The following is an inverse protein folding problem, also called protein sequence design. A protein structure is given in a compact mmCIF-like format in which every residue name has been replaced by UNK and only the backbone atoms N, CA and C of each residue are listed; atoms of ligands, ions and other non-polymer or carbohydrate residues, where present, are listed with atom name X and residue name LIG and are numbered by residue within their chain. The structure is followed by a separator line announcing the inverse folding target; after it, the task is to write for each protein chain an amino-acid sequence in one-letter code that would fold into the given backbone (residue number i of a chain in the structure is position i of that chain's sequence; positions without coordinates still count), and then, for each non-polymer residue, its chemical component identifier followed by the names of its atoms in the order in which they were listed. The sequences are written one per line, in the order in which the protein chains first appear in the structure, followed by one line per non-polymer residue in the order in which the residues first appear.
data_IF_253386773720
#
_entry.id   IF_253386773720
#
_cell.length_a   1.000
_cell.length_b   1.000
_cell.length_c   1.000
_cell.angle_alpha   90.00
_cell.angle_beta   90.00
_cell.angle_gamma   90.00
#
_symmetry.space_group_name_H-M   'P 1'
#
loop_
_entity.id
_entity.type
_entity.pdbx_description
1 polymer ?
#
# COMPACT_ATOMS: atom_id res chain seq x y z
N UNK A 1 -71.00 -38.25 3.54
CA UNK A 1 -70.81 -39.31 4.82
C UNK A 1 -69.70 -39.93 4.76
N UNK A 2 -68.73 -40.33 5.49
CA UNK A 2 -68.03 -41.47 5.95
C UNK A 2 -67.29 -41.78 4.76
N UNK A 3 -65.74 -42.11 4.29
CA UNK A 3 -65.29 -42.92 5.85
C UNK A 3 -63.58 -42.26 5.11
N UNK A 4 -63.00 -42.14 6.43
CA UNK A 4 -60.93 -42.33 6.30
C UNK A 4 -60.69 -43.83 6.01
N UNK A 5 -59.43 -44.19 5.15
CA UNK A 5 -58.30 -44.66 5.08
C UNK A 5 -57.19 -44.23 4.52
N UNK A 6 -56.33 -43.91 5.49
CA UNK A 6 -54.56 -44.00 4.58
C UNK A 6 -53.49 -44.97 4.75
N UNK A 7 -52.35 -44.96 4.33
CA UNK A 7 -51.36 -45.72 3.96
C UNK A 7 -51.25 -46.71 2.29
N UNK A 8 -50.31 -46.40 1.99
CA UNK A 8 -48.59 -46.34 2.24
C UNK A 8 -47.66 -45.42 1.30
N UNK A 9 -46.66 -45.17 1.96
CA UNK A 9 -45.46 -45.07 1.29
C UNK A 9 -45.20 -45.95 0.30
N UNK A 10 -44.41 -44.57 -0.74
CA UNK A 10 -43.31 -45.13 -1.74
C UNK A 10 -42.63 -43.62 -1.55
N UNK A 11 -41.58 -43.70 -0.77
CA UNK A 11 -40.66 -42.87 -0.87
C UNK A 11 -39.73 -42.59 -1.97
N UNK A 12 -39.95 -42.15 -2.91
CA UNK A 12 -38.73 -42.40 -4.75
C UNK A 12 -37.38 -41.40 -3.89
N UNK A 13 -36.73 -42.30 -3.66
CA UNK A 13 -34.88 -42.07 -3.26
C UNK A 13 -34.34 -41.62 -4.18
N UNK A 14 -34.80 -40.25 -5.36
CA UNK A 14 -33.97 -40.07 -6.17
C UNK A 14 -32.16 -39.77 -5.33
N UNK A 15 -31.88 -40.78 -5.62
CA UNK A 15 -29.92 -40.37 -5.70
C UNK A 15 -29.30 -39.28 -6.28
N UNK A 16 -29.39 -38.22 -5.54
CA UNK A 16 -28.25 -37.22 -6.00
C UNK A 16 -27.28 -37.86 -5.68
N UNK A 17 -25.63 -38.00 -6.71
CA UNK A 17 -24.81 -38.17 -6.43
C UNK A 17 -24.13 -37.27 -5.00
N UNK A 18 -24.35 -37.34 -3.86
CA UNK A 18 -23.34 -36.72 -2.91
C UNK A 18 -22.08 -36.47 -3.73
N UNK A 19 -21.45 -36.00 -4.27
CA UNK A 19 -20.14 -35.78 -4.84
C UNK A 19 -19.07 -35.34 -2.75
N UNK A 20 -18.80 -36.38 -3.18
CA UNK A 20 -18.11 -36.13 -1.44
C UNK A 20 -16.39 -35.69 -2.32
N UNK A 21 -16.37 -34.15 -1.85
CA UNK A 21 -15.30 -33.38 -2.18
C UNK A 21 -13.90 -34.44 -1.49
N UNK A 22 -13.54 -34.93 -2.79
CA UNK A 22 -11.95 -35.60 -2.43
C UNK A 22 -11.45 -34.55 -2.29
N UNK A 23 -10.73 -34.36 -1.81
CA UNK A 23 -9.66 -33.63 -1.23
C UNK A 23 -8.32 -33.46 -2.14
N UNK A 24 -8.40 -32.55 -2.92
CA UNK A 24 -7.50 -32.00 -4.10
C UNK A 24 -6.38 -31.95 -3.49
N UNK A 25 -5.52 -32.37 -3.26
CA UNK A 25 -4.20 -32.23 -2.79
C UNK A 25 -3.69 -31.76 -4.11
N UNK A 26 -3.49 -30.01 -3.98
CA UNK A 26 -2.63 -29.63 -5.60
C UNK A 26 -0.96 -30.32 -4.75
N UNK A 27 -0.51 -31.84 -5.26
CA UNK A 27 0.83 -31.93 -5.46
C UNK A 27 1.35 -32.11 -7.04
N UNK A 28 1.51 -30.78 -7.53
CA UNK A 28 2.33 -30.34 -8.85
C UNK A 28 3.47 -30.84 -7.78
N UNK A 29 4.00 -32.15 -7.86
CA UNK A 29 5.80 -32.14 -7.86
C UNK A 29 6.20 -31.20 -8.04
N UNK A 30 6.57 -30.25 -7.78
CA UNK A 30 7.30 -28.98 -7.49
C UNK A 30 8.78 -29.96 -7.76
N UNK A 31 9.64 -29.57 -8.89
CA UNK A 31 10.99 -29.52 -8.73
C UNK A 31 12.36 -28.92 -7.89
N UNK A 32 11.52 -27.40 -7.35
CA UNK A 32 12.22 -26.40 -7.41
C UNK A 32 11.78 -26.66 -5.50
N UNK A 33 12.73 -26.60 -4.57
CA UNK A 33 12.39 -26.14 -3.02
C UNK A 33 12.77 -24.67 -3.01
N UNK A 34 12.00 -24.28 -2.09
CA UNK A 34 11.91 -23.09 -1.13
C UNK A 34 12.13 -23.09 0.07
N UNK A 35 12.96 -22.26 1.12
CA UNK A 35 13.62 -22.69 1.97
C UNK A 35 12.43 -20.62 2.71
N UNK A 36 12.05 -20.93 4.14
CA UNK A 36 11.89 -19.82 4.29
C UNK A 36 12.36 -19.43 5.71
N UNK A 37 12.88 -17.98 5.58
CA UNK A 37 13.91 -17.41 6.83
C UNK A 37 12.94 -16.76 7.76
N UNK A 38 12.56 -17.39 9.05
CA UNK A 38 12.18 -16.12 9.90
C UNK A 38 13.12 -15.30 10.46
N UNK A 39 12.53 -13.89 10.84
CA UNK A 39 13.27 -13.11 11.74
C UNK A 39 12.99 -13.14 13.39
N UNK A 40 13.89 -13.43 14.03
CA UNK A 40 13.64 -13.71 15.64
C UNK A 40 13.21 -11.96 15.76
N UNK A 41 12.09 -11.67 15.78
CA UNK A 41 11.46 -9.73 16.04
C UNK A 41 10.61 -10.46 17.20
N UNK A 42 10.46 -9.90 18.04
CA UNK A 42 8.98 -10.18 18.98
C UNK A 42 7.80 -9.76 18.66
N UNK A 43 7.89 -8.47 17.51
CA UNK A 43 6.62 -8.49 16.45
C UNK A 43 6.38 -9.25 15.43
N UNK A 44 7.67 -9.95 15.18
CA UNK A 44 6.98 -11.14 13.95
C UNK A 44 6.44 -12.31 14.39
N UNK A 45 5.08 -12.35 14.09
CA UNK A 45 4.33 -13.50 14.39
C UNK A 45 4.31 -14.68 13.02
N UNK A 46 5.80 -14.87 12.62
CA UNK A 46 6.53 -15.71 11.46
C UNK A 46 5.91 -16.06 10.04
N UNK A 47 6.72 -16.18 9.17
CA UNK A 47 6.31 -16.44 7.82
C UNK A 47 6.26 -17.66 7.72
N UNK A 48 5.09 -18.17 6.83
CA UNK A 48 5.74 -19.72 6.34
C UNK A 48 4.53 -20.44 5.50
N UNK A 49 4.12 -21.62 5.24
CA UNK A 49 3.46 -21.97 4.11
C UNK A 49 2.07 -22.21 5.24
N UNK A 50 0.92 -22.37 4.54
CA UNK A 50 -0.14 -22.36 4.94
C UNK A 50 -0.67 -24.19 5.40
N UNK A 51 -0.35 -24.36 6.33
CA UNK A 51 -1.21 -26.05 6.75
C UNK A 51 -2.68 -25.61 6.84
N UNK A 52 -2.97 -27.39 6.98
CA UNK A 52 -4.56 -27.37 7.37
C UNK A 52 -5.20 -26.85 9.08
N UNK A 53 -4.16 -26.74 9.73
CA UNK A 53 -4.52 -26.12 11.06
C UNK A 53 -3.79 -24.23 10.85
N UNK A 54 -3.28 -23.66 9.90
CA UNK A 54 -2.72 -22.60 10.13
C UNK A 54 -3.80 -21.33 10.13
N UNK A 55 -3.08 -21.00 11.63
CA UNK A 55 -4.33 -19.93 12.70
C UNK A 55 -4.11 -18.50 11.95
N UNK A 56 -2.79 -18.15 11.41
CA UNK A 56 -1.97 -17.06 11.11
C UNK A 56 -2.17 -16.97 9.29
N UNK A 57 -1.99 -15.67 9.29
CA UNK A 57 -1.44 -15.22 7.80
C UNK A 57 -0.20 -15.73 7.41
N UNK A 58 -0.39 -16.39 5.99
CA UNK A 58 0.64 -17.77 5.46
C UNK A 58 1.08 -17.69 3.97
N UNK A 59 1.47 -18.05 3.51
CA UNK A 59 1.68 -18.60 2.05
C UNK A 59 1.38 -19.30 1.59
N UNK A 60 0.37 -18.97 0.53
CA UNK A 60 -0.87 -20.23 -0.16
C UNK A 60 0.00 -21.12 -0.90
N UNK A 61 0.76 -20.26 -1.75
CA UNK A 61 1.70 -20.79 -2.65
C UNK A 61 2.24 -19.29 -3.25
N UNK A 62 4.02 -20.14 -4.17
CA UNK A 62 4.40 -19.00 -4.63
C UNK A 62 5.64 -19.42 -5.95
N UNK A 63 4.76 -19.29 -7.02
CA UNK A 63 5.38 -19.47 -8.58
C UNK A 63 6.99 -18.70 -8.84
N UNK A 64 7.32 -19.17 -9.23
CA UNK A 64 8.40 -18.40 -9.74
C UNK A 64 8.52 -19.45 -11.69
N UNK A 65 8.35 -18.20 -12.59
CA UNK A 65 8.90 -18.34 -14.19
C UNK A 65 7.85 -19.28 -14.27
N UNK A 66 6.44 -19.73 -14.03
CA UNK A 66 5.62 -20.58 -13.89
C UNK A 66 5.56 -21.95 -13.11
N UNK A 67 6.69 -21.98 -12.23
CA UNK A 67 6.89 -23.15 -11.47
C UNK A 67 7.17 -23.21 -10.68
N UNK A 68 5.47 -23.91 -9.79
CA UNK A 68 5.22 -23.71 -8.38
C UNK A 68 6.41 -24.79 -7.21
N UNK A 69 6.60 -23.55 -5.98
CA UNK A 69 7.46 -24.11 -5.21
C UNK A 69 7.19 -24.65 -4.43
N UNK A 70 7.87 -26.18 -3.52
CA UNK A 70 7.61 -26.50 -2.63
C UNK A 70 8.47 -25.98 -1.23
N UNK A 71 7.77 -26.02 0.17
CA UNK A 71 8.66 -25.59 1.15
C UNK A 71 9.67 -26.84 1.82
N UNK A 72 10.88 -26.33 1.71
CA UNK A 72 11.92 -27.17 2.26
C UNK A 72 12.38 -27.21 3.94
N UNK A 73 13.03 -28.28 4.53
CA UNK A 73 12.81 -27.82 5.73
C UNK A 73 14.56 -27.60 5.88
N UNK A 74 15.37 -27.60 4.93
CA UNK A 74 16.85 -26.92 5.15
C UNK A 74 17.37 -26.75 3.87
N UNK A 75 18.33 -25.18 4.12
CA UNK A 75 18.83 -24.42 3.49
C UNK A 75 19.12 -25.43 2.04
N UNK A 76 20.08 -26.34 2.03
CA UNK A 76 20.81 -26.92 1.13
C UNK A 76 19.32 -27.83 0.36
N UNK A 77 18.66 -27.95 0.33
CA UNK A 77 17.63 -28.46 -0.21
C UNK A 77 16.90 -27.39 -1.04
N UNK A 78 16.71 -26.09 -0.89
CA UNK A 78 16.59 -24.59 -1.73
C UNK A 78 17.09 -24.19 -2.56
N UNK A 79 16.54 -24.06 -3.54
CA UNK A 79 16.85 -23.00 -5.04
C UNK A 79 16.76 -21.91 -4.63
N UNK A 80 15.84 -21.18 -3.84
CA UNK A 80 14.78 -20.04 -3.70
C UNK A 80 14.96 -20.08 -1.83
N UNK A 81 15.28 -18.50 -1.23
CA UNK A 81 14.86 -18.02 -0.26
C UNK A 81 13.82 -17.33 -0.43
N UNK A 82 12.83 -17.40 0.94
CA UNK A 82 12.11 -16.14 1.32
C UNK A 82 12.46 -16.15 2.97
N UNK A 83 13.04 -14.77 2.97
CA UNK A 83 13.09 -14.05 3.99
C UNK A 83 11.87 -13.11 4.27
N UNK A 84 11.57 -12.79 5.68
CA UNK A 84 10.49 -12.37 6.22
C UNK A 84 9.69 -12.10 7.13
N UNK A 85 8.49 -11.61 7.32
CA UNK A 85 7.81 -11.84 8.52
C UNK A 85 6.58 -11.01 8.82
N UNK A 86 5.50 -11.84 9.47
CA UNK A 86 3.82 -10.80 9.52
C UNK A 86 3.76 -10.02 10.38
N UNK A 87 4.32 -8.82 10.36
CA UNK A 87 4.24 -7.88 11.98
C UNK A 87 3.21 -7.26 12.33
N UNK A 88 3.02 -6.84 13.47
CA UNK A 88 1.60 -6.17 14.02
C UNK A 88 1.96 -4.84 14.55
N UNK A 89 1.58 -3.62 13.89
CA UNK A 89 1.51 -3.13 14.93
C UNK A 89 0.51 -1.95 15.05
N UNK A 90 -0.20 -1.12 15.79
CA UNK A 90 -1.11 -0.45 16.09
C UNK A 90 -1.75 0.51 14.76
N UNK A 91 -2.91 0.42 14.13
CA UNK A 91 -3.72 1.00 13.07
C UNK A 91 -5.06 1.75 13.50
N UNK A 92 -5.34 2.25 12.64
CA UNK A 92 -7.00 2.54 12.91
C UNK A 92 -7.21 3.07 11.53
N UNK A 93 -8.90 2.48 11.62
CA UNK A 93 -9.80 2.73 10.26
C UNK A 93 -10.92 4.23 10.82
N UNK A 94 -11.39 4.93 9.55
CA UNK A 94 -11.74 6.13 10.86
C UNK A 94 -12.86 5.79 11.56
N UNK A 95 -13.70 5.04 11.57
CA UNK A 95 -15.14 4.64 12.44
C UNK A 95 -14.68 4.00 13.10
N UNK A 96 -13.88 3.36 13.48
CA UNK A 96 -12.60 2.33 14.34
C UNK A 96 -11.72 2.94 15.87
N UNK A 97 -12.36 1.71 17.00
CA UNK A 97 -11.08 1.82 17.81
C UNK A 97 -9.63 2.04 17.26
N UNK A 98 -8.83 2.34 18.32
CA UNK A 98 -7.46 1.72 17.88
C UNK A 98 -7.42 0.07 17.87
N UNK A 99 -7.13 -0.40 16.75
CA UNK A 99 -6.85 -1.79 16.20
C UNK A 99 -5.48 -2.48 15.78
N UNK A 100 -5.02 -3.41 15.81
CA UNK A 100 -3.64 -4.05 15.27
C UNK A 100 -3.54 -4.22 14.14
N UNK A 101 -2.78 -3.88 13.00
CA UNK A 101 -2.75 -4.49 11.97
C UNK A 101 -1.69 -5.59 11.89
N UNK A 102 -2.09 -6.36 10.85
CA UNK A 102 -0.71 -7.25 10.78
C UNK A 102 -0.60 -6.42 9.05
N UNK A 103 0.69 -6.54 8.53
CA UNK A 103 1.13 -6.41 7.66
C UNK A 103 1.97 -7.14 7.09
N UNK A 104 2.15 -8.62 6.24
CA UNK A 104 3.16 -9.18 5.53
C UNK A 104 4.29 -8.29 4.95
N UNK A 105 5.41 -9.06 4.64
CA UNK A 105 7.07 -8.70 4.53
C UNK A 105 7.67 -9.54 4.24
N UNK A 106 7.59 -9.85 2.75
CA UNK A 106 8.43 -10.80 2.41
C UNK A 106 9.57 -10.29 1.33
N UNK A 107 10.99 -11.39 1.02
CA UNK A 107 11.93 -10.77 0.36
C UNK A 107 12.26 -12.32 -0.64
N UNK A 108 11.93 -12.11 -1.60
CA UNK A 108 12.01 -13.50 -2.56
C UNK A 108 13.59 -13.23 -3.55
N UNK A 109 14.39 -14.26 -3.03
CA UNK A 109 15.61 -14.06 -3.80
C UNK A 109 15.96 -15.92 -3.95
N UNK A 110 17.17 -16.27 -5.30
CA UNK A 110 18.27 -17.22 -5.59
C UNK A 110 19.21 -17.39 -4.06
N UNK A 111 19.06 -18.74 -3.73
CA UNK A 111 20.41 -18.79 -2.59
C UNK A 111 21.50 -19.53 -3.12
N UNK A 112 22.28 -18.95 -2.03
CA UNK A 112 24.12 -18.75 -2.92
C UNK A 112 24.48 -20.38 -2.77
N UNK A 113 23.84 -21.22 -2.10
CA UNK A 113 24.41 -22.83 -2.18
C UNK A 113 23.78 -23.42 -3.82
N UNK A 114 23.18 -22.66 -4.64
CA UNK A 114 23.28 -22.84 -5.98
C UNK A 114 23.80 -21.93 -6.72
N UNK A 115 24.92 -22.23 -7.83
CA UNK A 115 25.88 -21.29 -9.03
C UNK A 115 25.19 -19.89 -8.96
N UNK A 116 25.07 -19.15 -8.20
CA UNK A 116 24.68 -17.62 -8.29
C UNK A 116 24.29 -17.19 -9.76
N UNK A 117 25.07 -17.45 -10.66
CA UNK A 117 25.58 -16.48 -11.55
C UNK A 117 24.20 -17.12 -12.43
N UNK A 118 23.52 -18.30 -12.12
CA UNK A 118 22.78 -18.79 -13.25
C UNK A 118 21.01 -19.04 -13.11
N UNK A 119 20.30 -18.39 -11.67
CA UNK A 119 19.45 -19.00 -11.66
C UNK A 119 18.34 -17.53 -12.19
N UNK A 120 17.43 -17.59 -13.30
CA UNK A 120 16.50 -17.13 -13.32
C UNK A 120 15.39 -17.07 -12.62
N UNK A 121 15.15 -15.89 -12.15
CA UNK A 121 14.04 -15.28 -11.69
C UNK A 121 13.43 -14.23 -12.24
N UNK A 122 12.49 -14.11 -12.95
CA UNK A 122 11.86 -12.84 -13.90
C UNK A 122 10.51 -12.58 -13.63
N UNK A 123 9.71 -13.77 -13.24
CA UNK A 123 8.53 -13.50 -12.87
C UNK A 123 8.14 -14.28 -11.53
N UNK A 124 7.51 -13.46 -10.81
CA UNK A 124 7.01 -14.55 -9.30
C UNK A 124 5.73 -13.89 -9.10
N UNK A 125 4.83 -14.67 -8.80
CA UNK A 125 3.45 -14.80 -8.50
C UNK A 125 3.57 -15.74 -7.04
N UNK A 126 2.82 -15.20 -6.09
CA UNK A 126 2.42 -15.13 -4.42
C UNK A 126 0.88 -15.26 -4.54
N UNK A 127 0.73 -16.36 -4.02
CA UNK A 127 -1.00 -16.28 -3.14
C UNK A 127 -0.91 -16.18 -1.57
N UNK A 128 -0.72 -15.13 -1.30
CA UNK A 128 -0.62 -14.91 0.60
C UNK A 128 -2.42 -15.32 0.85
N UNK A 129 -2.41 -15.77 1.55
CA UNK A 129 -3.43 -16.36 2.63
C UNK A 129 -3.81 -15.56 3.92
N UNK A 130 -5.13 -14.97 4.21
CA UNK A 130 -4.89 -14.46 5.58
C UNK A 130 -5.85 -15.59 6.40
N UNK A 131 -5.52 -15.41 7.87
CA UNK A 131 -6.03 -16.31 8.81
C UNK A 131 -7.41 -15.83 8.61
N UNK A 132 -8.37 -17.31 8.63
CA UNK A 132 -9.56 -17.31 8.41
C UNK A 132 -10.37 -16.73 9.24
N UNK A 133 -11.34 -16.22 9.04
CA UNK A 133 -12.34 -15.49 10.15
C UNK A 133 -11.60 -14.07 10.67
N UNK A 134 -10.52 -13.74 10.16
CA UNK A 134 -10.01 -12.64 11.12
C UNK A 134 -10.39 -11.20 10.82
N UNK A 135 -10.07 -10.13 10.85
CA UNK A 135 -10.47 -9.08 11.12
C UNK A 135 -10.17 -8.20 9.99
N UNK A 136 -11.21 -7.55 9.42
CA UNK A 136 -10.70 -6.50 8.40
C UNK A 136 -9.32 -6.10 8.37
N UNK A 137 -8.79 -5.68 9.57
CA UNK A 137 -7.18 -4.76 9.36
C UNK A 137 -6.31 -6.16 9.62
N UNK A 138 -6.28 -7.37 9.31
CA UNK A 138 -5.47 -8.56 8.55
C UNK A 138 -5.79 -8.77 7.30
N UNK A 139 -6.62 -7.95 6.49
CA UNK A 139 -7.15 -8.57 4.57
C UNK A 139 -5.51 -7.38 4.32
N UNK A 140 -5.57 -8.08 3.06
CA UNK A 140 -4.29 -7.40 2.07
C UNK A 140 -4.64 -7.14 0.77
N UNK A 141 -4.83 -5.80 0.88
CA UNK A 141 -5.99 -4.84 -0.38
C UNK A 141 -5.03 -3.65 -0.76
N UNK A 142 -3.21 -3.91 -0.57
CA UNK A 142 -2.42 -3.08 -0.81
C UNK A 142 -1.44 -3.89 -1.05
N UNK A 143 -0.29 -3.76 -2.24
CA UNK A 143 0.59 -4.18 -2.16
C UNK A 143 1.80 -3.24 -2.53
N UNK A 144 3.09 -3.22 -1.91
CA UNK A 144 3.92 -2.46 -2.45
C UNK A 144 5.01 -3.25 -2.88
N UNK A 145 6.05 -3.18 -4.12
CA UNK A 145 6.88 -3.71 -4.53
C UNK A 145 8.05 -3.20 -4.96
N UNK A 146 9.18 -3.86 -4.81
CA UNK A 146 10.31 -3.44 -5.82
C UNK A 146 10.57 -4.57 -7.14
N UNK A 147 9.66 -3.99 -7.92
CA UNK A 147 9.60 -5.03 -9.19
C UNK A 147 8.77 -4.19 -10.01
N UNK A 148 8.45 -4.69 -10.78
CA UNK A 148 7.28 -3.95 -11.88
C UNK A 148 6.06 -5.20 -11.40
N UNK A 149 5.03 -4.87 -10.71
CA UNK A 149 4.05 -5.18 -10.77
C UNK A 149 2.96 -5.60 -11.78
N UNK A 150 2.51 -7.05 -12.37
CA UNK A 150 2.00 -7.35 -13.50
C UNK A 150 0.46 -7.44 -13.00
N UNK A 151 -0.23 -7.97 -12.14
CA UNK A 151 -1.10 -7.86 -11.59
C UNK A 151 -1.37 -8.16 -9.87
N UNK A 152 -2.66 -7.82 -9.33
CA UNK A 152 -2.88 -8.11 -8.09
C UNK A 152 -4.28 -8.48 -7.65
N UNK A 153 -4.52 -8.81 -6.88
CA UNK A 153 -5.86 -9.24 -7.07
C UNK A 153 -5.91 -9.59 -5.32
N UNK A 154 -6.46 -8.18 -4.75
CA UNK A 154 -6.66 -8.69 -3.14
C UNK A 154 -7.33 -9.78 -2.82
N UNK A 155 -7.27 -9.72 -1.74
CA UNK A 155 -7.89 -10.55 -0.79
C UNK A 155 -9.22 -10.33 -0.60
N UNK A 156 -10.51 -10.46 -0.41
CA UNK A 156 -11.98 -10.84 -0.28
C UNK A 156 -12.29 -11.20 0.92
N UNK A 157 -12.98 -10.89 1.82
CA UNK A 157 -13.87 -11.34 3.16
C UNK A 157 -14.46 -12.55 2.56
N UNK A 158 -14.97 -13.34 3.13
CA UNK A 158 -15.71 -14.01 2.89
C UNK A 158 -16.05 -14.83 1.76
N UNK A 159 -14.88 -14.40 0.46
CA UNK A 159 -15.24 -15.20 -0.37
C UNK A 159 -13.96 -15.71 -1.45
N UNK A 160 -12.53 -14.96 -1.13
CA UNK A 160 -11.13 -15.45 -1.40
C UNK A 160 -10.12 -15.14 -0.18
N UNK A 161 -10.07 -15.74 0.94
CA UNK A 161 -9.02 -15.52 2.14
C UNK A 161 -7.68 -15.73 1.47
N UNK A 162 -7.62 -15.40 0.26
CA UNK A 162 -6.29 -15.26 -0.55
C UNK A 162 -6.54 -14.43 -1.20
N UNK A 163 -5.09 -12.96 -1.25
CA UNK A 163 -4.60 -12.34 -2.22
C UNK A 163 -3.67 -13.15 -3.17
N UNK A 164 -3.49 -12.29 -4.46
CA UNK A 164 -2.84 -12.96 -5.68
C UNK A 164 -2.11 -11.75 -5.94
N UNK A 165 -0.58 -11.73 -5.98
CA UNK A 165 0.34 -10.67 -6.46
C UNK A 165 1.11 -11.47 -7.53
N UNK A 166 1.67 -10.61 -8.48
CA UNK A 166 2.14 -11.12 -9.94
C UNK A 166 2.66 -10.24 -10.24
N UNK A 167 4.14 -10.20 -10.11
CA UNK A 167 5.64 -9.19 -10.22
C UNK A 167 6.68 -9.62 -11.10
N UNK A 168 7.37 -8.89 -12.07
CA UNK A 168 8.77 -9.35 -12.68
C UNK A 168 9.62 -8.81 -12.19
N UNK A 169 10.68 -9.39 -11.73
CA UNK A 169 11.83 -8.83 -11.01
C UNK A 169 12.27 -7.48 -12.27
N UNK A 170 13.22 -6.24 -11.60
CA UNK A 170 13.68 -5.77 -12.02
C UNK A 170 15.38 -5.49 -11.89
N UNK A 171 16.12 -4.86 -12.27
CA UNK A 171 17.21 -4.29 -12.33
C UNK A 171 17.13 -3.42 -10.83
N UNK A 172 17.96 -4.08 -9.65
CA UNK A 172 17.80 -2.89 -8.74
C UNK A 172 19.38 -2.76 -8.25
N UNK A 173 19.92 -1.99 -7.86
CA UNK A 173 21.11 -1.18 -7.32
C UNK A 173 21.60 -1.09 -6.05
N UNK A 174 22.11 -1.65 -5.38
CA UNK A 174 22.45 -1.33 -3.71
C UNK A 174 23.51 -0.76 -3.56
N UNK A 175 23.72 0.07 -2.42
CA UNK A 175 24.74 0.48 -1.63
C UNK A 175 24.61 0.21 0.01
N UNK A 176 23.81 -0.33 -0.18
CA UNK A 176 22.76 -0.60 1.31
C UNK A 176 24.36 -1.54 2.14
N UNK A 177 24.44 -1.16 3.27
CA UNK A 177 25.38 -1.75 4.12
C UNK A 177 24.41 -2.38 5.14
N UNK A 178 24.09 -3.75 6.00
CA UNK A 178 23.64 -3.80 7.34
C UNK A 178 21.65 -4.21 6.41
N UNK A 179 21.17 -3.91 7.73
CA UNK A 179 19.37 -4.45 7.07
C UNK A 179 18.35 -3.61 6.19
N UNK A 180 19.17 -2.70 6.09
CA UNK A 180 18.11 -2.39 5.04
C UNK A 180 17.77 -2.50 3.77
N UNK A 181 17.49 -3.34 3.31
CA UNK A 181 17.22 -4.11 2.35
C UNK A 181 14.98 -4.02 2.53
N UNK A 182 14.67 -3.73 1.68
CA UNK A 182 13.56 -3.99 1.23
C UNK A 182 12.23 -2.68 2.09
N UNK A 183 12.12 -3.23 3.15
CA UNK A 183 10.85 -2.53 4.00
C UNK A 183 12.06 -2.34 5.49
N UNK A 184 11.98 -0.80 5.35
CA UNK A 184 11.46 -0.22 7.21
C UNK A 184 11.54 0.85 7.66
N UNK A 185 10.51 0.74 8.94
CA UNK A 185 10.07 0.75 9.76
C UNK A 185 10.74 2.77 9.75
N UNK A 186 11.68 2.64 9.70
CA UNK A 186 12.61 3.98 9.97
C UNK A 186 13.81 4.19 8.57
N UNK A 187 13.34 4.20 7.38
CA UNK A 187 13.87 4.13 6.33
C UNK A 187 14.93 5.18 6.35
N UNK A 188 14.70 6.57 7.17
CA UNK A 188 15.38 7.66 7.48
C UNK A 188 16.58 7.24 8.34
N UNK A 189 16.95 6.03 8.73
CA UNK A 189 18.15 5.56 9.41
C UNK A 189 18.61 4.44 8.81
N UNK A 190 18.50 4.22 7.41
CA UNK A 190 19.08 3.51 6.44
C UNK A 190 20.68 4.12 5.68
N UNK A 191 21.64 3.96 5.96
CA UNK A 191 23.30 4.45 5.16
C UNK A 191 22.92 3.79 4.01
N UNK A 192 22.74 4.73 2.85
CA UNK A 192 22.99 4.32 1.18
C UNK A 192 24.04 4.86 1.01
N UNK A 193 24.93 4.17 0.28
CA UNK A 193 26.14 4.78 -0.25
C UNK A 193 25.71 5.56 -1.62
N UNK A 194 26.80 6.56 -1.76
CA UNK A 194 26.26 6.97 -3.09
C UNK A 194 26.42 6.54 -4.27
N UNK A 195 27.49 5.59 -4.22
CA UNK A 195 27.57 4.57 -6.03
C UNK A 195 27.14 3.01 -4.90
N UNK A 196 26.67 2.89 -6.58
CA UNK A 196 26.00 1.47 -5.90
C UNK A 196 27.18 0.50 -5.86
N UNK A 197 27.54 -1.11 -4.88
CA UNK A 197 28.49 -1.52 -4.71
C UNK A 197 28.07 -2.92 -4.81
N UNK A 198 26.49 -3.32 -5.56
CA UNK A 198 26.12 -4.28 -6.13
C UNK A 198 25.12 -4.06 -6.99
N UNK A 199 24.85 -4.95 -7.98
CA UNK A 199 23.83 -4.96 -8.42
C UNK A 199 22.63 -6.51 -8.56
N UNK A 200 21.24 -6.23 -8.71
CA UNK A 200 20.60 -7.70 -8.36
C UNK A 200 19.49 -7.47 -9.45
N UNK A 201 19.20 -8.41 -10.03
CA UNK A 201 18.20 -8.49 -10.98
C UNK A 201 17.07 -9.84 -11.28
N UNK A 202 17.80 -10.28 -9.82
CA UNK A 202 16.83 -11.69 -9.57
C UNK A 202 16.25 -11.73 -8.16
N UNK A 203 15.66 -10.99 -7.62
CA UNK A 203 15.44 -10.43 -6.13
C UNK A 203 14.13 -9.77 -6.23
N UNK A 204 12.95 -9.89 -5.47
CA UNK A 204 12.26 -9.07 -5.21
C UNK A 204 11.71 -8.96 -3.80
N UNK A 205 10.97 -7.76 -3.15
CA UNK A 205 10.68 -7.42 -1.83
C UNK A 205 9.22 -7.01 -2.34
N UNK A 206 7.98 -7.43 -1.23
CA UNK A 206 7.21 -7.13 -1.26
C UNK A 206 6.34 -7.09 0.02
N UNK A 207 5.66 -5.95 0.21
CA UNK A 207 4.94 -5.40 1.49
C UNK A 207 3.55 -5.55 1.19
N UNK A 208 2.50 -5.81 2.11
CA UNK A 208 1.42 -6.58 1.90
C UNK A 208 0.91 -5.86 2.97
N UNK A 209 -0.25 -4.89 2.96
CA UNK A 209 -0.54 -3.60 3.37
C UNK A 209 -2.34 -3.91 3.73
N UNK A 210 -3.23 -3.84 5.40
CA UNK A 210 -4.47 -3.54 5.15
C UNK A 210 -4.98 -2.82 4.21
N UNK A 211 -4.55 -1.67 3.86
CA UNK A 211 -5.39 -0.30 2.81
C UNK A 211 -4.26 0.33 2.53
N UNK A 212 -4.63 1.02 1.66
CA UNK A 212 -3.82 2.74 1.51
C UNK A 212 -3.99 3.38 2.35
N UNK A 213 -3.28 4.59 3.20
CA UNK A 213 -3.07 5.25 4.14
C UNK A 213 -4.53 6.34 3.75
N UNK A 214 -5.13 6.92 4.42
CA UNK A 214 -6.43 8.02 4.12
C UNK A 214 -5.64 9.00 4.58
N UNK A 215 -6.10 10.25 3.56
CA UNK A 215 -5.79 11.87 3.65
C UNK A 215 -6.01 11.55 4.99
N UNK A 216 -7.32 11.86 5.57
CA UNK A 216 -7.30 11.82 7.29
C UNK A 216 -5.73 11.49 7.67
N UNK A 217 -5.51 12.48 8.33
CA UNK A 217 -4.45 12.99 9.39
C UNK A 217 -4.99 12.68 10.79
N UNK A 218 -4.48 11.76 11.38
CA UNK A 218 -4.04 11.46 13.09
C UNK A 218 -4.39 12.91 14.03
N UNK A 219 -4.85 13.07 15.23
CA UNK A 219 -5.03 14.19 15.89
C UNK A 219 -4.10 14.34 16.65
N UNK A 220 -4.06 15.93 16.56
CA UNK A 220 -2.91 16.80 16.97
C UNK A 220 -2.31 16.68 18.24
N UNK A 221 -3.38 16.18 19.26
CA UNK A 221 -2.73 15.72 21.00
C UNK A 221 -3.27 14.18 20.72
N UNK A 222 -2.53 13.41 21.35
CA UNK A 222 -2.48 12.01 21.80
C UNK A 222 -3.94 12.01 22.35
N UNK A 223 -4.45 10.74 22.17
CA UNK A 223 -5.59 10.55 23.00
C UNK A 223 -5.22 9.74 24.40
N UNK A 224 -5.66 10.01 25.41
CA UNK A 224 -5.47 9.45 26.79
C UNK A 224 -5.46 8.14 26.74
N UNK A 225 -6.38 7.90 26.09
CA UNK A 225 -6.78 6.34 25.95
C UNK A 225 -5.35 5.67 25.14
N UNK A 226 -4.55 6.44 24.38
CA UNK A 226 -2.85 5.69 23.90
C UNK A 226 -2.16 5.59 25.30
N UNK A 227 -2.35 4.82 25.60
CA UNK A 227 -1.29 3.95 26.78
C UNK A 227 -0.27 3.48 26.04
N UNK A 228 0.94 3.86 26.24
CA UNK A 228 2.23 3.52 25.97
C UNK A 228 2.27 2.11 25.94
N UNK A 229 2.61 1.62 24.09
CA UNK A 229 3.10 0.32 23.97
C UNK A 229 4.53 0.53 23.83
N UNK A 230 5.12 1.77 23.63
CA UNK A 230 6.77 1.84 23.82
C UNK A 230 7.22 3.28 24.39
N UNK A 231 8.31 3.35 25.22
CA UNK A 231 8.62 3.99 25.88
C UNK A 231 9.09 5.57 24.63
N UNK A 232 9.25 5.37 23.42
CA UNK A 232 9.96 5.53 22.31
C UNK A 232 8.72 5.90 21.66
N UNK A 233 7.49 5.64 21.70
CA UNK A 233 6.32 6.25 20.87
C UNK A 233 5.38 7.63 21.10
N UNK A 234 5.82 8.17 20.31
CA UNK A 234 4.86 9.40 20.40
C UNK A 234 3.43 9.47 19.25
N UNK A 235 2.22 8.79 20.15
CA UNK A 235 1.28 7.96 19.60
C UNK A 235 0.36 8.49 18.09
N UNK A 236 1.40 8.36 16.99
CA UNK A 236 1.36 8.15 15.81
C UNK A 236 0.47 7.23 15.26
N UNK A 237 -1.06 6.74 15.06
CA UNK A 237 -2.03 5.82 14.96
C UNK A 237 -1.90 6.13 13.03
N UNK A 238 -1.74 5.39 12.48
CA UNK A 238 -1.93 5.07 11.08
C UNK A 238 -3.53 5.04 10.66
N UNK A 239 -3.83 5.92 9.64
CA UNK A 239 -5.52 5.94 9.38
C UNK A 239 -5.20 5.47 8.26
N UNK A 240 -6.14 3.88 8.04
CA UNK A 240 -6.15 2.95 7.04
C UNK A 240 -7.50 3.64 5.80
N UNK A 241 -7.43 4.02 4.54
CA UNK A 241 -9.41 3.98 3.80
C UNK A 241 -9.44 2.62 3.32
N UNK A 242 -10.73 1.96 3.87
CA UNK A 242 -10.69 0.77 3.60
C UNK A 242 -11.34 0.34 1.95
N UNK A 243 -11.46 1.60 1.42
CA UNK A 243 -11.60 2.27 0.00
C UNK A 243 -10.33 2.04 -1.00
N UNK A 244 -9.45 1.44 -0.87
CA UNK A 244 -7.91 1.50 -1.12
C UNK A 244 -7.68 0.20 -2.07
N UNK A 245 -8.97 -0.59 -1.46
CA UNK A 245 -8.74 -1.88 -2.14
C UNK A 245 -8.40 -2.24 -3.52
N UNK A 246 -7.61 -3.41 -3.87
CA UNK A 246 -6.92 -3.59 -4.75
C UNK A 246 -5.73 -2.35 -5.31
N UNK A 247 -5.36 -1.17 -4.64
CA UNK A 247 -4.45 -0.61 -4.74
C UNK A 247 -3.16 -1.05 -4.63
N UNK A 248 -2.10 -0.33 -5.32
CA UNK A 248 -0.67 -0.98 -5.53
C UNK A 248 0.42 0.07 -5.80
N UNK A 249 1.49 0.40 -5.17
CA UNK A 249 2.93 0.73 -5.68
C UNK A 249 3.96 -0.39 -6.33
N UNK A 250 4.42 0.54 -7.26
CA UNK A 250 5.68 -0.29 -7.39
C UNK A 250 7.09 0.44 -7.57
N UNK A 251 8.08 -0.10 -7.60
CA UNK A 251 9.42 0.70 -7.93
C UNK A 251 10.35 0.11 -8.13
N UNK A 252 11.56 0.07 -9.05
CA UNK A 252 13.29 -0.56 -9.41
C UNK A 252 13.70 0.21 -8.05
N UNK A 253 13.35 0.98 -7.36
CA UNK A 253 14.36 1.31 -5.58
C UNK A 253 14.44 0.07 -4.92
N UNK A 254 15.83 0.35 -4.27
CA UNK A 254 16.56 -1.37 -3.86
C UNK A 254 15.80 -0.69 -1.82
N UNK A 255 15.37 -0.04 -1.52
CA UNK A 255 14.92 0.25 -0.41
C UNK A 255 12.92 1.05 -0.49
N UNK A 256 12.63 0.76 -0.05
CA UNK A 256 10.98 1.32 0.56
C UNK A 256 10.69 0.97 1.41
N UNK A 257 9.90 2.18 1.86
CA UNK A 257 9.20 2.39 3.45
C UNK A 257 8.15 3.05 3.55
N UNK A 258 7.28 2.33 4.17
CA UNK A 258 5.99 3.41 4.99
C UNK A 258 6.02 4.78 4.81
N UNK A 259 5.79 5.82 3.91
CA UNK A 259 6.27 7.08 4.75
C UNK A 259 4.72 7.12 5.15
N UNK A 260 4.86 8.36 6.25
CA UNK A 260 3.46 8.67 7.10
C UNK A 260 2.64 9.67 5.68
N UNK A 261 1.47 9.84 6.13
CA UNK A 261 0.75 10.77 5.55
C UNK A 261 1.35 12.30 6.39
N UNK A 262 1.38 13.24 5.26
CA UNK A 262 1.89 14.43 5.82
C UNK A 262 1.05 15.25 6.50
N UNK A 263 1.42 15.32 7.97
CA UNK A 263 0.37 15.82 8.91
C UNK A 263 -0.15 16.97 8.47
N UNK A 264 0.53 18.11 7.53
CA UNK A 264 -0.37 19.59 7.59
C UNK A 264 -1.38 19.69 6.06
N UNK A 265 -0.42 18.72 5.24
CA UNK A 265 -0.98 18.63 3.47
C UNK A 265 -1.96 17.39 3.46
N UNK A 266 -1.90 16.51 4.35
CA UNK A 266 -2.30 14.83 4.47
C UNK A 266 -1.95 14.69 3.09
N UNK A 267 -0.99 14.50 2.53
CA UNK A 267 -0.52 14.32 1.06
C UNK A 267 0.24 12.19 1.26
N UNK A 268 -0.49 11.54 0.75
CA UNK A 268 0.09 10.47 1.13
C UNK A 268 1.37 10.52 0.96
N UNK A 269 2.67 9.52 1.49
CA UNK A 269 4.36 9.76 0.74
C UNK A 269 3.99 7.92 0.90
N UNK A 270 5.25 7.75 0.08
CA UNK A 270 6.06 7.17 -0.05
C UNK A 270 7.70 6.70 0.40
N UNK A 271 8.67 6.69 0.93
CA UNK A 271 9.81 6.80 0.96
C UNK A 271 10.50 5.91 0.41
N UNK A 272 11.39 6.19 -1.05
CA UNK A 272 11.95 5.24 -1.58
C UNK A 272 13.35 5.37 -1.38
N UNK A 273 14.53 4.86 -1.73
CA UNK A 273 15.73 4.99 -1.88
C UNK A 273 16.65 3.81 -2.52
N UNK A 274 17.63 4.25 -2.84
CA UNK A 274 18.94 3.60 -3.72
C UNK A 274 20.34 4.71 -3.68
N UNK A 275 21.20 3.85 -4.35
CA UNK A 275 22.19 4.73 -4.57
C UNK A 275 22.14 5.61 -5.89
N UNK A 276 22.86 7.15 -5.26
CA UNK A 276 22.74 8.05 -6.49
C UNK A 276 23.32 7.53 -7.76
N UNK A 277 24.37 7.05 -7.99
CA UNK A 277 24.72 6.31 -9.08
C UNK A 277 25.48 4.59 -8.97
N UNK A 278 24.78 4.12 -10.24
CA UNK A 278 24.97 2.27 -10.49
C UNK A 278 26.50 2.06 -10.31
N UNK A 279 26.56 0.74 -10.38
CA UNK A 279 28.33 0.35 -10.30
C UNK A 279 28.76 0.68 -11.32
N UNK A 280 29.68 1.31 -11.51
CA UNK A 280 30.65 1.67 -12.42
C UNK A 280 31.03 0.72 -13.56
N UNK A 281 30.99 1.03 -14.65
CA UNK A 281 31.58 0.23 -15.58
C UNK A 281 32.31 0.87 -16.72
N UNK A 282 33.30 0.12 -16.63
CA UNK A 282 34.98 0.38 -17.13
C UNK A 282 35.40 2.14 -16.75
N UNK A 283 34.77 2.29 -15.13
CA UNK A 283 35.45 3.40 -14.75
C UNK A 283 34.33 4.71 -14.73
N UNK A 284 33.38 3.99 -15.32
CA UNK A 284 32.84 5.08 -16.06
C UNK A 284 31.34 5.10 -14.50
N UNK A 285 30.57 6.11 -13.56
CA UNK A 285 29.55 6.31 -13.17
C UNK A 285 28.58 7.31 -14.28
N UNK A 286 27.28 6.16 -13.73
CA UNK A 286 25.97 6.60 -14.96
C UNK A 286 25.22 6.81 -13.36
N UNK A 287 24.17 8.14 -13.39
CA UNK A 287 23.28 8.01 -12.65
C UNK A 287 22.36 7.28 -13.04
N UNK A 288 21.66 6.61 -11.69
CA UNK A 288 20.71 5.52 -11.31
C UNK A 288 19.66 6.15 -11.12
N UNK A 289 18.73 6.34 -11.71
CA UNK A 289 17.22 6.69 -12.53
C UNK A 289 15.83 5.91 -12.00
N UNK A 290 15.30 6.00 -10.67
CA UNK A 290 14.56 5.44 -10.50
C UNK A 290 13.10 5.13 -11.52
N UNK A 291 12.25 4.75 -11.12
CA UNK A 291 10.78 4.37 -11.48
C UNK A 291 9.95 4.22 -10.08
N UNK A 292 8.51 4.58 -10.46
CA UNK A 292 7.80 4.77 -9.14
C UNK A 292 6.30 4.64 -9.83
N UNK A 293 5.74 4.05 -9.96
CA UNK A 293 4.30 3.19 -10.09
C UNK A 293 3.19 3.21 -9.21
N UNK A 294 2.17 4.26 -9.24
CA UNK A 294 1.25 4.30 -8.10
C UNK A 294 -0.23 3.86 -9.04
N UNK A 295 -1.25 2.60 -8.31
CA UNK A 295 -2.44 2.54 -8.82
C UNK A 295 -3.20 2.92 -7.57
N UNK A 296 -4.44 3.93 -7.87
CA UNK A 296 -5.47 4.33 -6.97
C UNK A 296 -6.51 3.98 -7.56
N UNK A 297 -7.14 3.09 -6.90
CA UNK A 297 -8.63 3.42 -6.87
C UNK A 297 -9.72 4.02 -7.08
N UNK A 298 -10.73 3.58 -7.66
CA UNK A 298 -11.68 4.97 -7.98
C UNK A 298 -11.93 5.46 -6.48
N UNK A 299 -13.13 4.02 -6.24
CA UNK A 299 -13.22 4.84 -4.90
C UNK A 299 -11.96 5.49 -4.17
N UNK A 300 -10.95 5.14 -3.67
CA UNK A 300 -9.75 5.37 -3.06
C UNK A 300 -9.83 7.13 -3.08
N UNK A 301 -9.47 7.32 -4.49
CA UNK A 301 -9.34 8.43 -5.48
C UNK A 301 -10.56 9.49 -5.15
N UNK A 302 -11.94 9.38 -4.67
CA UNK A 302 -12.41 9.56 -4.85
C UNK A 302 -12.71 10.44 -3.03
N UNK A 303 -13.07 9.41 -2.09
CA UNK A 303 -12.48 9.40 -0.91
C UNK A 303 -11.63 10.26 0.06
N UNK A 304 -10.20 9.67 -0.48
CA UNK A 304 -9.25 10.44 -0.04
C UNK A 304 -8.20 11.37 -1.10
N UNK A 305 -8.67 11.86 -1.96
CA UNK A 305 -8.73 13.23 -3.13
C UNK A 305 -9.51 14.03 -3.78
N UNK A 306 -10.40 13.78 -3.73
CA UNK A 306 -12.16 14.12 -4.03
C UNK A 306 -12.45 14.36 -5.46
N UNK A 307 -11.54 12.96 -6.20
CA UNK A 307 -10.91 12.99 -7.69
C UNK A 307 -11.32 12.09 -8.16
N UNK A 308 -12.44 12.13 -9.60
CA UNK A 308 -12.31 10.79 -10.49
C UNK A 308 -11.18 10.95 -11.29
N UNK A 309 -10.82 9.41 -11.52
CA UNK A 309 -9.59 9.19 -12.49
C UNK A 309 -9.69 10.15 -13.19
N UNK A 310 -10.05 10.77 -14.48
CA UNK A 310 -10.24 11.57 -15.40
C UNK A 310 -10.00 13.14 -14.87
N UNK A 311 -9.73 13.59 -13.80
CA UNK A 311 -9.58 14.92 -13.25
C UNK A 311 -8.46 14.88 -12.50
N UNK A 312 -7.61 13.66 -12.57
CA UNK A 312 -6.39 13.83 -12.12
C UNK A 312 -4.98 14.30 -12.92
N UNK A 313 -4.35 14.70 -12.80
CA UNK A 313 -2.89 15.61 -13.20
C UNK A 313 -2.48 16.25 -12.81
N UNK A 314 -0.57 16.70 -13.35
CA UNK A 314 0.29 17.64 -12.53
C UNK A 314 -0.64 18.67 -12.31
N UNK A 315 -1.62 19.38 -11.98
CA UNK A 315 -2.17 20.39 -11.61
C UNK A 315 -3.13 20.09 -10.20
N UNK A 316 -4.14 19.09 -10.48
CA UNK A 316 -4.58 18.59 -9.38
C UNK A 316 -4.56 17.31 -8.32
N UNK A 317 -3.37 16.96 -8.74
CA UNK A 317 -2.82 15.72 -8.07
C UNK A 317 -1.52 15.14 -8.48
N UNK A 318 -0.62 16.78 -8.14
CA UNK A 318 1.16 17.04 -8.44
C UNK A 318 1.64 15.44 -7.68
N UNK A 319 2.59 14.68 -8.00
CA UNK A 319 3.72 14.06 -7.78
C UNK A 319 4.81 14.71 -7.01
N UNK A 320 5.06 14.90 -6.05
CA UNK A 320 6.30 15.48 -5.55
C UNK A 320 7.22 14.68 -4.86
N UNK A 321 8.44 15.37 -4.59
CA UNK A 321 9.76 14.71 -4.09
C UNK A 321 10.34 15.74 -3.40
N UNK A 322 10.83 15.14 -2.03
CA UNK A 322 11.66 15.92 -0.88
C UNK A 322 13.30 16.60 -1.45
N UNK A 323 13.55 15.70 -1.91
CA UNK A 323 15.12 16.46 -2.86
C UNK A 323 14.93 16.85 -4.23
N UNK A 324 15.65 17.90 -4.59
CA UNK A 324 15.76 18.52 -5.73
C UNK A 324 17.59 17.88 -5.87
N UNK A 325 18.39 17.07 -6.34
CA UNK A 325 19.76 16.55 -6.39
C UNK A 325 19.62 16.50 -8.19
N UNK A 326 20.00 17.43 -8.98
CA UNK A 326 20.55 16.81 -10.17
C UNK A 326 19.30 17.34 -11.66
N UNK A 327 20.07 18.08 -12.19
CA UNK A 327 19.47 18.43 -13.88
C UNK A 327 18.45 16.99 -14.72
N UNK A 328 17.99 16.05 -13.64
CA UNK A 328 16.66 15.40 -14.70
C UNK A 328 15.49 15.78 -13.75
N UNK A 329 14.72 16.35 -14.76
CA UNK A 329 13.31 16.56 -13.99
C UNK A 329 12.73 15.20 -14.33
N UNK A 330 11.48 14.78 -13.42
CA UNK A 330 10.83 13.50 -13.56
C UNK A 330 9.32 13.78 -13.97
N UNK A 331 9.31 12.71 -15.07
CA UNK A 331 8.25 12.60 -15.78
C UNK A 331 7.45 12.13 -15.24
N UNK A 332 5.90 12.86 -14.96
CA UNK A 332 5.10 11.59 -14.39
C UNK A 332 4.00 12.03 -15.03
N UNK A 333 2.87 10.68 -16.04
CA UNK A 333 2.02 10.28 -16.95
C UNK A 333 0.74 9.83 -15.57
N UNK A 334 -0.57 10.42 -16.27
CA UNK A 334 -1.24 10.40 -15.44
C UNK A 334 -2.54 9.30 -16.31
N UNK A 335 -2.44 8.21 -16.14
CA UNK A 335 -3.37 7.25 -17.07
C UNK A 335 -4.59 6.61 -16.38
N UNK A 336 -5.48 7.43 -16.63
CA UNK A 336 -6.87 7.13 -15.81
C UNK A 336 -7.75 5.94 -16.76
N UNK A 337 -8.41 5.03 -15.81
CA UNK A 337 -9.62 3.89 -16.26
C UNK A 337 -10.86 4.03 -15.25
N UNK A 338 -11.37 3.28 -15.48
CA UNK A 338 -13.03 2.83 -14.89
C UNK A 338 -12.32 2.86 -13.42
N UNK A 339 -11.84 1.68 -13.21
CA UNK A 339 -11.09 1.30 -11.84
C UNK A 339 -10.48 1.95 -10.71
N UNK A 340 -9.63 3.18 -11.65
CA UNK A 340 -8.99 4.09 -11.10
C UNK A 340 -7.74 4.66 -11.92
N UNK A 341 -6.89 5.10 -11.39
CA UNK A 341 -5.95 5.91 -11.68
C UNK A 341 -4.30 5.67 -11.76
N UNK A 342 -3.42 4.80 -12.75
CA UNK A 342 -1.86 4.96 -12.86
C UNK A 342 -1.27 6.52 -12.57
N UNK A 343 -0.42 6.30 -11.83
CA UNK A 343 0.06 7.46 -11.86
C UNK A 343 1.62 6.65 -12.26
N UNK A 344 2.23 7.22 -13.08
CA UNK A 344 3.65 6.51 -13.87
C UNK A 344 4.48 7.48 -13.79
N UNK A 345 6.14 7.72 -12.47
CA UNK A 345 6.71 8.61 -12.89
C UNK A 345 7.79 7.96 -13.03
N UNK A 346 8.50 8.70 -13.89
CA UNK A 346 10.20 8.33 -14.11
C UNK A 346 11.16 9.09 -13.88
N UNK A 347 12.58 8.65 -14.21
CA UNK A 347 13.47 9.60 -14.48
C UNK A 347 13.93 10.44 -12.75
N UNK A 348 13.97 9.44 -11.62
CA UNK A 348 13.72 9.55 -10.51
C UNK A 348 15.32 9.42 -9.99
N UNK A 349 16.02 10.61 -9.93
CA UNK A 349 17.39 10.53 -9.13
C UNK A 349 17.55 10.32 -7.64
N UNK A 350 18.37 9.44 -7.70
CA UNK A 350 18.46 9.11 -6.05
C UNK A 350 19.36 9.94 -4.98
N UNK A 351 17.95 10.27 -4.33
CA UNK A 351 18.82 10.70 -2.80
C UNK A 351 17.54 10.54 -2.14
N UNK A 352 17.14 9.33 -1.27
CA UNK A 352 15.96 8.90 -0.64
C UNK A 352 14.72 10.27 -0.98
N UNK A 353 14.15 9.96 -1.98
CA UNK A 353 13.29 11.08 -2.25
C UNK A 353 12.10 10.32 -1.30
N UNK A 354 10.85 11.54 -0.81
CA UNK A 354 10.03 11.33 -0.57
C UNK A 354 8.77 11.04 -1.76
N UNK A 355 8.10 10.57 -2.19
CA UNK A 355 7.32 10.39 -3.10
C UNK A 355 6.35 10.81 -2.30
N UNK A 356 5.23 11.89 -3.12
CA UNK A 356 4.42 12.67 -2.45
C UNK A 356 2.79 13.24 -3.39
N UNK A 357 2.11 12.05 -3.20
CA UNK A 357 1.27 12.58 -3.87
C UNK A 357 -0.51 13.29 -2.76
N UNK A 358 -0.64 14.90 -3.64
CA UNK A 358 -1.09 15.99 -2.63
C UNK A 358 -1.68 16.39 -3.82
N UNK A 359 -3.65 16.68 -3.21
CA UNK A 359 -4.63 16.84 -3.82
C UNK A 359 -4.06 18.73 -3.99
N UNK A 360 -4.27 19.23 -4.96
CA UNK A 360 -4.74 20.79 -5.07
C UNK A 360 -6.04 21.15 -6.38
N UNK A 361 -6.75 21.63 -5.43
CA UNK A 361 -8.34 22.22 -5.97
C UNK A 361 -8.32 23.38 -6.88
N UNK A 362 -8.18 23.08 -8.33
CA UNK A 362 -8.55 23.97 -9.29
C UNK A 362 -10.04 25.05 -9.45
N UNK A 363 -10.20 26.21 -9.62
CA UNK A 363 -11.59 26.33 -9.34
C UNK A 363 -11.53 28.11 -9.91
N UNK A 364 -12.89 28.40 -10.59
CA UNK A 364 -12.75 29.93 -11.33
C UNK A 364 -12.45 30.80 -10.46
N UNK A 365 -12.59 32.21 -10.58
CA UNK A 365 -12.67 33.07 -9.86
C UNK A 365 -13.98 32.90 -9.40
N UNK A 366 -14.42 33.53 -8.63
CA UNK A 366 -16.17 33.64 -7.59
C UNK A 366 -16.88 32.78 -8.21
N UNK A 367 -16.26 31.42 -8.71
CA UNK A 367 -16.68 29.99 -8.57
C UNK A 367 -17.81 29.53 -6.90
N UNK A 368 -19.00 29.12 -6.96
CA UNK A 368 -19.61 28.98 -5.73
C UNK A 368 -19.31 27.99 -5.01
N UNK A 369 -18.59 27.34 -4.30
CA UNK A 369 -18.46 25.71 -3.40
C UNK A 369 -19.55 25.60 -2.21
N UNK A 370 -19.59 23.92 -2.45
CA UNK A 370 -20.46 23.95 -0.92
C UNK A 370 -19.10 23.52 -0.20
N UNK A 371 -19.29 23.37 1.82
CA UNK A 371 -18.70 22.60 2.08
C UNK A 371 -18.13 21.55 1.56
N UNK A 372 -19.32 20.52 1.49
CA UNK A 372 -19.33 19.14 1.11
C UNK A 372 -17.91 19.57 -0.03
N UNK A 373 -18.23 19.95 -1.14
CA UNK A 373 -16.92 20.08 -2.13
C UNK A 373 -15.51 20.54 -1.10
N UNK A 374 -15.20 21.05 -0.67
CA UNK A 374 -14.01 21.44 -0.39
C UNK A 374 -13.80 20.64 0.90
N UNK A 375 -14.51 19.78 1.67
CA UNK A 375 -14.29 18.96 2.49
C UNK A 375 -13.61 17.81 1.22
N UNK A 376 -14.56 17.42 0.22
CA UNK A 376 -14.19 15.96 -0.63
C UNK A 376 -12.79 16.47 -1.02
N UNK A 377 -12.38 17.56 -1.41
CA UNK A 377 -11.18 18.41 -2.09
C UNK A 377 -10.14 18.14 -1.15
N UNK A 378 -10.39 18.29 0.10
CA UNK A 378 -9.47 17.97 0.99
C UNK A 378 -9.23 16.48 1.76
N UNK A 379 -10.09 15.63 0.94
CA UNK A 379 -9.79 13.76 1.52
C UNK A 379 -10.06 13.87 2.60
N UNK A 380 -11.22 14.56 3.48
CA UNK A 380 -11.36 14.42 4.85
C UNK A 380 -13.16 14.50 4.82
N UNK A 381 -14.07 14.08 3.66
CA UNK A 381 -15.21 14.23 3.73
C UNK A 381 -15.90 13.37 4.73
N UNK A 382 -15.49 11.76 4.29
CA UNK A 382 -15.73 10.84 5.38
C UNK A 382 -16.14 11.41 6.63
N UNK A 383 -14.99 12.69 7.26
CA UNK A 383 -15.02 12.76 8.65
C UNK A 383 -16.56 12.84 9.31
N UNK A 384 -17.22 13.71 8.44
CA UNK A 384 -18.64 14.58 8.71
C UNK A 384 -19.11 12.98 9.93
N UNK A 385 -19.21 12.10 9.62
CA UNK A 385 -19.96 11.17 10.56
C UNK A 385 -19.34 11.28 11.90
N UNK A 386 -17.80 11.92 12.22
CA UNK A 386 -17.37 12.17 13.12
C UNK A 386 -17.66 13.22 14.08
N UNK A 387 -18.27 13.91 13.31
CA UNK A 387 -18.62 15.67 13.82
C UNK A 387 -18.87 16.69 12.30
N UNK A 388 -18.96 18.09 12.54
CA UNK A 388 -19.28 19.25 11.70
C UNK A 388 -17.52 19.59 11.47
N UNK A 389 -17.02 19.67 10.20
CA UNK A 389 -15.70 20.54 10.33
C UNK A 389 -15.91 22.04 9.53
N UNK A 390 -14.98 22.70 10.50
CA UNK A 390 -14.92 24.33 10.34
C UNK A 390 -13.86 24.65 9.17
N UNK A 391 -14.29 25.02 8.28
CA UNK A 391 -13.21 25.59 7.44
C UNK A 391 -13.48 27.50 7.74
N UNK A 392 -12.10 27.57 7.71
CA UNK A 392 -11.63 29.32 8.23
C UNK A 392 -11.52 29.67 7.20
N UNK A 393 -12.26 31.29 7.01
CA UNK A 393 -12.63 32.56 5.57
C UNK A 393 -11.35 32.66 6.11
N UNK A 394 -10.12 32.98 4.80
CA UNK A 394 -9.46 33.88 4.76
C UNK A 394 -9.50 34.89 3.95
N UNK A 395 -10.25 36.71 4.25
CA UNK A 395 -10.57 37.32 3.91
C UNK A 395 -9.61 38.09 2.72
N UNK A 396 -8.22 38.26 3.60
CA UNK A 396 -7.28 38.93 3.05
C UNK A 396 -6.82 37.69 1.60
N UNK A 397 -6.95 36.66 1.91
CA UNK A 397 -6.27 35.60 0.64
C UNK A 397 -7.89 35.90 -0.44
N UNK A 398 -8.87 36.32 -0.20
CA UNK A 398 -9.53 36.76 -1.36
C UNK A 398 -10.85 35.69 -1.11
N UNK A 399 -10.69 34.74 0.08
CA UNK A 399 -11.64 33.96 0.62
C UNK A 399 -13.08 34.91 0.82
N UNK A 400 -14.56 34.26 0.55
CA UNK A 400 -15.86 35.20 1.01
C UNK A 400 -16.52 33.40 1.57
N UNK A 401 -17.39 34.00 2.31
CA UNK A 401 -18.65 32.75 2.80
C UNK A 401 -19.90 33.61 2.74
N UNK A 402 -20.44 32.92 1.95
CA UNK A 402 -21.75 33.92 1.86
C UNK A 402 -22.87 32.42 1.10
N UNK A 403 -24.28 33.24 1.74
CA UNK A 403 -25.17 31.96 1.14
C UNK A 403 -24.61 30.53 1.22
N UNK A 404 -24.32 29.97 2.28
CA UNK A 404 -23.83 28.98 2.85
C UNK A 404 -22.52 27.76 1.52
N UNK A 405 -22.46 29.24 0.83
CA UNK A 405 -21.12 28.69 -0.36
C UNK A 405 -19.91 29.93 0.13
N UNK A 406 -18.92 28.70 -0.81
CA UNK A 406 -17.79 29.46 -0.14
C UNK A 406 -17.36 29.40 -1.85
N UNK A 407 -16.24 31.13 -2.02
CA UNK A 407 -15.90 31.53 -3.55
C UNK A 407 -14.70 31.97 -3.48
N UNK A 408 -13.77 32.24 -4.10
CA UNK A 408 -12.51 32.97 -3.99
C UNK A 408 -12.57 33.91 -5.32
N UNK A 409 -12.15 35.32 -4.83
CA UNK A 409 -12.23 36.26 -6.03
C UNK A 409 -11.06 36.83 -6.45
N UNK A 410 -10.12 36.35 -5.84
CA UNK A 410 -8.22 36.94 -6.42
C UNK A 410 -8.01 35.86 -7.04
N UNK A 411 -7.09 35.98 -8.28
CA UNK A 411 -6.50 34.82 -9.08
C UNK A 411 -5.12 34.42 -7.94
N UNK A 412 -5.22 33.44 -7.18
CA UNK A 412 -3.58 32.76 -6.80
C UNK A 412 -4.09 31.49 -6.19
N UNK A 413 -2.55 31.16 -5.66
CA UNK A 413 -2.56 29.93 -4.68
C UNK A 413 -3.51 30.73 -3.41
N UNK A 414 -4.48 29.61 -2.70
CA UNK A 414 -4.93 29.89 -1.21
C UNK A 414 -4.59 28.55 -0.70
N UNK A 415 -4.41 28.65 0.65
CA UNK A 415 -4.21 27.80 2.17
C UNK A 415 -5.36 27.93 2.49
N UNK A 416 -6.52 26.89 2.81
CA UNK A 416 -7.94 26.67 3.37
C UNK A 416 -7.49 25.49 4.14
N UNK A 417 -7.75 26.21 5.89
CA UNK A 417 -7.31 25.63 7.33
C UNK A 417 -8.80 24.85 7.00
N UNK A 418 -8.76 23.76 7.36
CA UNK A 418 -9.99 22.97 7.71
C UNK A 418 -9.98 22.04 8.87
N UNK A 419 -10.83 22.96 10.16
CA UNK A 419 -11.01 21.56 11.00
C UNK A 419 -11.91 20.79 11.27
N UNK A 420 -11.63 19.48 11.71
CA UNK A 420 -12.10 18.21 11.77
C UNK A 420 -12.17 17.45 12.92
N UNK A 421 -13.12 16.79 13.13
CA UNK A 421 -12.59 15.65 14.08
C UNK A 421 -12.35 14.45 13.05
N UNK A 422 -11.11 13.97 13.98
CA UNK A 422 -10.37 12.76 13.39
C UNK A 422 -10.49 11.47 14.25
N UNK A 423 -11.12 11.31 15.59
CA UNK A 423 -11.60 10.62 16.27
C UNK A 423 -12.97 11.36 17.25
N UNK A 424 -13.52 10.37 17.62
CA UNK A 424 -14.57 10.61 18.41
C UNK A 424 -14.29 11.45 19.58
N UNK A 425 -12.49 11.90 19.66
CA UNK A 425 -12.36 12.39 21.37
C UNK A 425 -11.19 13.83 20.71
N UNK A 426 -10.92 13.84 19.55
CA UNK A 426 -9.78 14.35 18.97
C UNK A 426 -10.20 15.18 17.67
N UNK A 427 -9.81 16.65 17.53
CA UNK A 427 -9.63 17.48 16.44
C UNK A 427 -8.34 17.49 15.83
N UNK A 428 -8.33 17.61 14.40
CA UNK A 428 -7.33 18.04 13.99
C UNK A 428 -7.16 19.09 12.99
N UNK A 429 -5.99 19.94 11.88
CA UNK A 429 -6.55 20.68 10.96
C UNK A 429 -5.62 20.24 9.74
N UNK A 430 -6.47 20.07 8.90
CA UNK A 430 -6.10 19.73 7.41
C UNK A 430 -5.70 21.22 6.23
N UNK A 431 -5.02 21.46 5.95
CA UNK A 431 -4.99 22.36 4.76
C UNK A 431 -4.68 21.96 3.34
N UNK A 432 -6.00 22.78 2.79
CA UNK A 432 -6.41 22.18 1.09
C UNK A 432 -5.45 23.45 0.67
N UNK A 433 -5.01 22.93 -0.36
CA UNK A 433 -4.47 24.21 -1.18
C UNK A 433 -5.59 24.65 -2.82
N UNK A 434 -5.47 25.65 -2.39
CA UNK A 434 -6.63 26.01 -3.71
C UNK A 434 -5.96 26.62 -4.50
N UNK A 435 -5.98 26.41 -6.01
CA UNK A 435 -5.15 27.49 -6.73
C UNK A 435 -6.66 27.77 -7.93
N UNK A 436 -6.78 29.07 -7.71
CA UNK A 436 -8.26 30.47 -8.30
C UNK A 436 -7.44 30.78 -9.62
N UNK A 437 -7.59 29.95 -10.89
CA UNK A 437 -7.66 30.51 -11.78
C UNK A 437 -8.70 31.62 -12.58
N UNK A 438 -8.79 32.27 -13.27
CA UNK A 438 -9.21 33.32 -14.43
C UNK A 438 -10.84 32.60 -14.19
#
# INVERSE_FOLDING_TARGET
MKRILALITGLVVSGLPIAVALDVQPVHASADGVFVFNTQLSSNSGLGFCTTTTVKGCIDSVTIDGIALRQVNAPSEARYGIGGGVYSAPCKFMDTSVTQCEYPYMVIYPMVNTPNSQISMTNVEVNFRRRLNAHKTSAVNTVIVNGSLQSFVPAAPGLRDVATINARTTVVHSASSGLCLGWVIAIDNCTIGDVSTSTVSNRISMLLLPAMRSAIVPPDAADAECKRIDPTSNCFVNIFDASSQGGWVDTDASVFGLASTDRFTGAAQLKIAGPHFKAPVNGVSELNLANFRMFLPSAYLMNSFGLKPSEANSVTLPVKRTAKDGSTVPATEYIPSADGLLVSTTGIGFSIPTMTVQRVLVVKKNQKLTTDALLRAAGIFQTKKLGTAKITVNTKSGMKFSSKRYSFNKVRNVKVAIEYRSSKKATSIRHLTVKVVQ
#
